data_IF_287744610739
#
_entry.id   IF_287744610739
#
_cell.length_a   1.000
_cell.length_b   1.000
_cell.length_c   1.000
_cell.angle_alpha   90.00
_cell.angle_beta   90.00
_cell.angle_gamma   90.00
#
_symmetry.space_group_name_H-M   'P 1'
#
loop_
_entity.id
_entity.type
_entity.pdbx_description
1 polymer ?
#
# COMPACT_ATOMS: atom_id res chain seq x y z
N UNK A 1 24.75 -7.54 -25.84
CA UNK A 1 25.55 -5.98 -25.98
C UNK A 1 24.53 -5.18 -26.40
N UNK A 2 23.58 -4.86 -25.80
CA UNK A 2 21.99 -3.84 -25.76
C UNK A 2 21.23 -2.84 -24.96
N UNK A 3 22.23 -2.00 -24.80
CA UNK A 3 21.26 -0.91 -23.55
C UNK A 3 19.93 -0.78 -24.02
N UNK A 4 19.53 -0.89 -23.73
CA UNK A 4 17.74 -0.57 -23.09
C UNK A 4 17.44 0.65 -22.02
N UNK A 5 17.63 1.86 -22.33
CA UNK A 5 17.60 2.93 -21.52
C UNK A 5 16.04 2.43 -20.52
N UNK A 6 16.15 2.20 -19.18
CA UNK A 6 15.52 2.32 -17.93
C UNK A 6 15.29 3.76 -17.29
N UNK A 7 14.35 4.36 -18.08
CA UNK A 7 14.29 5.41 -17.59
C UNK A 7 13.01 5.81 -16.09
N UNK A 8 13.74 5.70 -15.34
CA UNK A 8 13.37 5.59 -14.01
C UNK A 8 12.89 6.76 -13.78
N UNK A 9 11.14 6.66 -13.59
CA UNK A 9 10.30 7.98 -13.25
C UNK A 9 10.04 7.61 -12.18
N UNK A 10 10.95 8.65 -11.11
CA UNK A 10 11.06 8.64 -9.24
C UNK A 10 9.48 8.80 -8.91
N UNK A 11 8.92 7.91 -8.22
CA UNK A 11 7.57 7.45 -7.60
C UNK A 11 8.11 8.18 -6.41
N UNK A 12 8.30 9.63 -5.90
CA UNK A 12 8.55 10.01 -3.89
C UNK A 12 6.95 10.00 -3.91
N UNK A 13 6.67 8.30 -3.28
CA UNK A 13 5.41 8.75 -2.21
C UNK A 13 6.00 9.39 -1.18
N UNK A 14 5.88 10.67 -1.03
CA UNK A 14 6.27 11.42 0.53
C UNK A 14 5.36 11.50 1.06
N UNK A 15 5.24 10.30 2.10
CA UNK A 15 4.35 10.48 3.52
C UNK A 15 4.98 10.63 4.64
N UNK A 16 4.90 12.11 4.96
CA UNK A 16 5.69 12.49 5.53
C UNK A 16 5.27 11.74 7.22
N UNK A 17 5.68 10.50 7.83
CA UNK A 17 4.94 9.97 9.21
C UNK A 17 6.30 10.49 10.09
N UNK A 18 5.60 11.37 11.12
CA UNK A 18 6.51 12.34 12.12
C UNK A 18 5.87 11.59 13.17
N UNK A 19 7.02 10.54 13.38
CA UNK A 19 6.52 9.51 14.58
C UNK A 19 7.81 8.42 15.36
N UNK A 20 8.11 8.21 16.46
CA UNK A 20 8.75 6.93 17.12
C UNK A 20 7.92 5.98 16.94
N UNK A 21 7.53 5.49 16.35
CA UNK A 21 6.58 3.97 16.04
C UNK A 21 7.42 2.93 15.27
N UNK A 22 7.21 1.83 15.78
CA UNK A 22 7.72 0.53 14.52
C UNK A 22 6.95 1.13 13.49
N UNK A 23 7.04 1.35 12.76
CA UNK A 23 6.88 1.24 11.51
C UNK A 23 7.37 0.52 10.98
N UNK A 24 6.80 -0.62 10.47
CA UNK A 24 6.87 -2.28 9.66
C UNK A 24 6.85 -1.59 8.43
N UNK A 25 7.70 -0.84 8.08
CA UNK A 25 7.77 -0.06 6.47
C UNK A 25 8.26 -1.52 5.47
N UNK A 26 7.22 -1.86 4.70
CA UNK A 26 7.63 -2.64 3.43
C UNK A 26 7.49 -1.69 2.51
N UNK A 27 8.29 -0.95 2.62
CA UNK A 27 8.79 0.56 1.28
C UNK A 27 10.01 -0.47 0.84
N UNK A 28 9.32 -1.13 -0.25
CA UNK A 28 10.17 -2.39 -1.61
C UNK A 28 10.11 -1.82 -2.40
N UNK A 29 10.77 -0.28 -2.42
CA UNK A 29 11.08 0.20 -3.99
C UNK A 29 12.44 -0.85 -4.61
N UNK A 30 12.16 -1.70 -4.37
CA UNK A 30 12.91 -3.22 -4.79
C UNK A 30 12.39 -4.32 -5.42
N UNK A 31 11.12 -4.84 -4.35
CA UNK A 31 10.72 -6.10 -4.38
C UNK A 31 9.01 -6.10 -4.32
N UNK A 32 8.19 -5.23 -4.68
CA UNK A 32 6.54 -4.86 -4.37
C UNK A 32 6.07 -6.04 -4.67
N UNK A 33 5.67 -7.25 -4.35
CA UNK A 33 5.09 -8.19 -4.98
C UNK A 33 3.26 -8.23 -5.09
N UNK A 34 3.09 -7.47 -6.41
CA UNK A 34 1.73 -7.10 -6.80
C UNK A 34 0.55 -7.69 -6.73
N UNK A 35 -0.44 -8.52 -6.67
CA UNK A 35 -0.97 -9.39 -8.10
C UNK A 35 -1.01 -8.98 -9.30
N UNK A 36 -1.08 -10.05 -10.34
CA UNK A 36 -0.48 -9.72 -11.74
C UNK A 36 -1.72 -8.55 -12.51
N UNK A 37 -0.43 -7.42 -13.13
CA UNK A 37 -0.92 -6.37 -13.54
C UNK A 37 -0.11 -6.56 -14.72
N UNK A 38 -0.70 -6.60 -16.12
CA UNK A 38 0.08 -6.11 -17.45
C UNK A 38 1.93 -6.70 -17.04
N UNK A 39 2.23 -7.55 -16.75
CA UNK A 39 3.76 -8.05 -16.91
C UNK A 39 4.44 -7.31 -16.45
N UNK A 40 4.13 -6.58 -15.49
CA UNK A 40 5.08 -5.42 -14.43
C UNK A 40 6.09 -6.15 -14.00
N UNK A 41 7.19 -4.93 -13.52
CA UNK A 41 8.05 -5.84 -12.09
C UNK A 41 7.17 -6.10 -10.72
N UNK A 42 7.64 -7.44 -9.98
CA UNK A 42 7.18 -7.45 -8.94
C UNK A 42 5.53 -8.26 -9.31
N UNK A 43 5.37 -8.98 -9.85
CA UNK A 43 4.23 -9.73 -9.93
C UNK A 43 4.16 -10.79 -9.26
N UNK A 44 3.16 -11.26 -8.52
CA UNK A 44 2.95 -12.58 -8.13
C UNK A 44 1.25 -13.02 -8.56
N UNK A 45 1.36 -14.27 -8.52
CA UNK A 45 -0.29 -14.98 -8.74
C UNK A 45 -1.12 -14.67 -7.67
N UNK A 46 -2.54 -14.20 -7.59
CA UNK A 46 -2.97 -14.32 -6.98
C UNK A 46 -3.03 -15.37 -5.80
N UNK A 47 -3.60 -15.68 -4.54
CA UNK A 47 -3.72 -17.19 -3.91
C UNK A 47 -2.11 -17.22 -3.06
N UNK A 48 -2.25 -18.12 -3.31
CA UNK A 48 -1.02 -18.80 -1.74
C UNK A 48 0.28 -17.55 -1.70
N UNK A 49 1.14 -17.52 -3.30
CA UNK A 49 2.29 -17.26 -3.40
C UNK A 49 2.17 -15.98 -2.52
N UNK A 50 1.09 -14.87 -2.72
CA UNK A 50 0.61 -13.82 -2.15
C UNK A 50 1.03 -13.74 -0.75
N UNK A 51 -0.25 -14.79 -0.47
CA UNK A 51 -0.36 -14.83 1.27
C UNK A 51 0.93 -15.44 1.95
N UNK A 52 1.85 -16.06 1.33
CA UNK A 52 2.81 -16.60 2.00
C UNK A 52 3.84 -15.29 2.14
N UNK A 53 3.86 -13.98 1.38
CA UNK A 53 4.44 -12.74 1.50
C UNK A 53 3.55 -12.09 2.48
N UNK A 54 2.47 -11.77 2.69
CA UNK A 54 1.66 -11.28 3.10
C UNK A 54 2.10 -12.07 5.05
N UNK A 55 1.88 -13.48 5.16
CA UNK A 55 2.64 -14.17 5.94
C UNK A 55 3.97 -13.61 6.73
N UNK A 56 4.52 -13.00 6.07
CA UNK A 56 5.65 -12.44 6.74
C UNK A 56 5.19 -11.08 7.98
N UNK A 57 4.47 -10.16 7.39
CA UNK A 57 4.13 -9.51 8.53
C UNK A 57 4.12 -9.80 9.90
N UNK A 58 4.92 -9.22 10.43
CA UNK A 58 4.80 -9.55 12.19
C UNK A 58 3.30 -8.91 12.64
N UNK A 59 2.87 -9.83 14.02
CA UNK A 59 1.16 -9.86 14.52
C UNK A 59 1.32 -7.86 14.96
N UNK A 60 2.32 -7.54 15.77
CA UNK A 60 2.78 -6.85 16.46
C UNK A 60 2.80 -5.45 15.67
N UNK A 61 2.66 -5.50 14.52
CA UNK A 61 2.58 -4.29 13.12
C UNK A 61 1.67 -3.18 13.57
N UNK A 62 2.22 -2.12 14.57
CA UNK A 62 1.06 -1.20 14.42
C UNK A 62 0.84 -0.03 12.96
N UNK A 63 2.03 -0.01 12.07
CA UNK A 63 1.96 0.90 11.08
C UNK A 63 2.20 -0.17 9.73
N UNK A 64 1.29 -0.73 8.54
CA UNK A 64 1.50 -1.18 7.74
C UNK A 64 1.54 -0.10 6.64
N UNK A 65 3.05 -0.50 6.03
CA UNK A 65 3.07 0.34 4.18
C UNK A 65 3.30 -0.82 3.20
N UNK A 66 2.51 -0.82 2.28
CA UNK A 66 2.15 -1.76 0.82
C UNK A 66 2.04 -1.12 0.09
N UNK A 67 2.72 -1.11 -1.32
CA UNK A 67 2.43 -0.62 -2.27
C UNK A 67 0.98 -0.55 -2.97
N UNK A 68 0.35 -1.68 -3.00
CA UNK A 68 -0.89 -2.06 -3.73
C UNK A 68 -2.18 -1.76 -2.56
N UNK A 69 -3.58 -1.58 -2.53
CA UNK A 69 -4.05 -1.59 -1.57
C UNK A 69 -4.83 -3.23 -1.25
N UNK A 70 -5.30 -3.49 -0.29
CA UNK A 70 -6.27 -4.68 -0.02
C UNK A 70 -7.81 -4.14 -0.55
N UNK A 71 -8.30 -5.17 -0.75
CA UNK A 71 -9.23 -5.70 -1.66
C UNK A 71 -10.95 -4.57 -0.74
N UNK A 72 -11.20 -3.97 -1.73
CA UNK A 72 -12.80 -3.34 -1.03
C UNK A 72 -11.81 -1.74 -0.39
N UNK A 73 -11.31 -1.47 -0.06
CA UNK A 73 -10.43 -0.37 0.34
C UNK A 73 -9.74 0.64 -0.84
N UNK A 74 -10.07 1.96 -1.24
CA UNK A 74 -9.29 2.84 -2.06
C UNK A 74 -8.95 2.31 -3.13
N UNK A 75 -9.36 0.82 -3.38
CA UNK A 75 -8.71 0.55 -4.51
C UNK A 75 -10.34 -0.20 -6.13
N UNK A 76 -10.72 1.23 -5.97
CA UNK A 76 -11.37 0.75 -7.09
C UNK A 76 -11.21 1.99 -8.28
N UNK A 77 -10.94 0.93 -9.42
CA UNK A 77 -10.82 2.02 -10.99
C UNK A 77 -12.05 2.27 -11.89
N UNK A 78 -12.43 3.19 -11.87
CA UNK A 78 -13.50 3.48 -12.58
C UNK A 78 -13.23 2.95 -14.16
N UNK A 79 -12.09 3.36 -14.69
CA UNK A 79 -11.67 2.67 -16.25
C UNK A 79 -12.36 1.58 -16.46
N UNK A 80 -12.00 0.62 -15.46
CA UNK A 80 -12.37 -0.75 -15.84
C UNK A 80 -13.45 -1.28 -15.14
N UNK A 81 -14.12 -0.37 -14.38
CA UNK A 81 -15.29 -0.88 -13.30
C UNK A 81 -15.37 -2.16 -12.37
N UNK A 82 -14.71 -1.82 -11.66
CA UNK A 82 -13.74 -3.00 -11.31
C UNK A 82 -12.65 -2.73 -9.72
N UNK A 83 -12.81 -3.50 -8.94
CA UNK A 83 -11.57 -3.74 -7.90
C UNK A 83 -10.61 -4.34 -7.82
N UNK A 84 -9.92 -3.82 -8.00
CA UNK A 84 -8.13 -4.51 -7.66
C UNK A 84 -7.29 -4.86 -6.52
N UNK A 85 -8.13 -4.75 -5.43
CA UNK A 85 -7.00 -4.80 -4.00
C UNK A 85 -7.01 -5.94 -4.04
N UNK A 86 -5.82 -6.73 -3.43
CA UNK A 86 -5.77 -7.50 -2.85
C UNK A 86 -6.35 -8.66 -1.56
N UNK A 87 -7.10 -9.78 -2.18
CA UNK A 87 -8.05 -10.54 -0.94
C UNK A 87 -7.47 -10.73 -0.01
N UNK A 88 -5.86 -11.91 -0.24
CA UNK A 88 -4.93 -12.43 0.71
C UNK A 88 -4.47 -10.84 1.64
N UNK A 89 -4.13 -9.81 1.27
CA UNK A 89 -3.64 -8.77 2.05
C UNK A 89 -4.90 -8.42 3.17
N UNK A 90 -6.29 -8.55 2.10
CA UNK A 90 -7.69 -7.81 3.41
C UNK A 90 -7.83 -8.78 4.39
N UNK A 91 -7.66 -10.33 4.00
CA UNK A 91 -7.14 -10.75 5.14
C UNK A 91 -6.50 -10.88 6.17
N UNK A 92 -5.14 -10.92 5.32
CA UNK A 92 -4.34 -10.43 6.82
C UNK A 92 -4.38 -9.64 7.69
N UNK A 93 -4.77 -8.26 6.85
CA UNK A 93 -4.85 -6.80 7.71
C UNK A 93 -6.29 -7.07 8.84
N UNK A 94 -7.19 -7.66 8.36
CA UNK A 94 -8.51 -7.75 9.06
C UNK A 94 -8.23 -8.68 10.52
N UNK A 95 -7.91 -10.06 9.88
CA UNK A 95 -8.15 -10.95 11.07
C UNK A 95 -6.73 -11.75 12.01
N UNK A 96 -5.79 -10.75 11.31
CA UNK A 96 -4.57 -11.47 11.99
C UNK A 96 -3.51 -9.86 12.46
N UNK A 97 -3.00 -9.24 11.49
CA UNK A 97 -1.84 -8.00 11.81
C UNK A 97 -2.77 -7.01 12.56
N UNK A 98 -4.07 -6.35 12.35
CA UNK A 98 -4.59 -5.61 12.63
C UNK A 98 -4.34 -4.16 13.01
N UNK A 99 -3.75 -3.63 11.88
CA UNK A 99 -2.32 -2.60 12.45
C UNK A 99 -3.14 -1.31 12.53
N UNK A 100 -2.83 -0.42 13.24
CA UNK A 100 -3.96 0.98 13.41
C UNK A 100 -3.74 1.93 11.90
N UNK A 101 -2.83 1.81 11.27
CA UNK A 101 -2.53 2.53 9.92
C UNK A 101 -2.33 1.43 8.80
N UNK A 102 -2.74 1.39 7.46
CA UNK A 102 -2.44 1.01 6.55
C UNK A 102 -2.18 2.06 5.95
N UNK A 103 -0.63 2.55 5.25
CA UNK A 103 -0.82 2.83 3.63
C UNK A 103 -0.04 2.44 2.79
N UNK A 104 -0.89 2.84 1.60
CA UNK A 104 -0.63 2.46 0.19
C UNK A 104 -0.75 3.68 -0.63
N UNK A 105 -0.87 2.73 -2.16
CA UNK A 105 -0.86 4.24 -3.23
C UNK A 105 -1.48 3.10 -4.15
N UNK A 106 -0.75 3.27 -5.64
CA UNK A 106 -0.86 2.28 -6.73
C UNK A 106 -2.45 2.93 -7.35
N UNK A 107 -3.12 3.19 -6.75
CA UNK A 107 -4.36 3.70 -7.16
C UNK A 107 -4.69 4.98 -7.30
N UNK A 108 -4.34 5.42 -8.54
CA UNK A 108 -4.21 6.90 -8.06
C UNK A 108 -6.08 7.72 -8.22
N UNK A 109 -6.78 7.09 -8.56
CA UNK A 109 -7.94 7.59 -8.70
C UNK A 109 -8.64 6.96 -7.07
N UNK A 110 -8.14 6.41 -6.02
CA UNK A 110 -8.55 5.74 -4.79
C UNK A 110 -7.63 6.84 -3.53
N UNK A 111 -6.93 7.96 -4.00
CA UNK A 111 -6.57 8.88 -3.18
C UNK A 111 -7.39 9.54 -1.93
N UNK A 112 -7.17 9.04 -0.99
CA UNK A 112 -7.88 9.61 0.34
C UNK A 112 -7.89 8.34 1.70
N UNK A 113 -8.44 8.85 2.38
CA UNK A 113 -8.84 7.80 3.85
C UNK A 113 -9.94 7.17 3.74
N UNK A 114 -10.20 5.20 4.08
CA UNK A 114 -11.06 5.05 4.68
C UNK A 114 -11.45 4.25 6.20
N UNK A 115 -11.55 4.26 6.73
CA UNK A 115 -11.71 3.14 8.18
C UNK A 115 -12.72 1.90 8.21
N UNK A 116 -12.42 0.65 8.96
CA UNK A 116 -13.18 -0.19 8.80
C UNK A 116 -13.39 -0.67 10.29
N UNK A 117 -13.47 0.69 11.81
CA UNK A 117 -13.44 1.07 12.80
C UNK A 117 -11.87 0.21 13.57
N UNK A 118 -11.12 -0.72 12.84
CA UNK A 118 -10.01 -0.67 13.72
C UNK A 118 -8.71 -0.64 12.66
N UNK A 119 -8.20 -0.49 11.61
CA UNK A 119 -7.47 -0.20 11.06
C UNK A 119 -7.67 1.30 10.35
N UNK A 120 -7.17 2.48 10.13
CA UNK A 120 -7.20 3.40 9.42
C UNK A 120 -6.09 3.03 7.86
N UNK A 121 -7.05 2.94 6.76
CA UNK A 121 -6.63 2.52 5.39
C UNK A 121 -6.15 4.30 4.83
N UNK A 122 -5.13 4.48 4.05
CA UNK A 122 -4.80 5.58 3.37
C UNK A 122 -4.27 5.39 2.31
N UNK A 123 -4.65 5.81 1.28
CA UNK A 123 -4.40 5.72 -0.10
C UNK A 123 -3.01 6.73 -0.43
N UNK A 124 -1.67 7.11 -0.34
CA UNK A 124 -1.40 8.75 -0.53
C UNK A 124 -0.96 8.32 -1.99
N UNK A 125 -1.69 7.89 -2.95
CA UNK A 125 -1.13 8.05 -4.10
C UNK A 125 -1.45 10.07 -4.95
N UNK A 126 0.14 10.35 -4.29
CA UNK A 126 0.80 11.78 -4.91
C UNK A 126 0.53 12.06 -5.79
N UNK A 127 0.30 11.20 -7.23
CA UNK A 127 0.00 11.66 -8.38
C UNK A 127 -1.50 11.13 -8.80
N UNK A 128 -1.93 12.17 -9.75
CA UNK A 128 -3.71 11.73 -10.18
C UNK A 128 -3.73 10.54 -11.72
N UNK A 129 -4.65 10.48 -11.87
CA UNK A 129 -4.70 9.55 -13.24
C UNK A 129 -3.89 10.18 -14.30
N UNK A 130 -3.51 11.48 -14.80
CA UNK A 130 -3.22 12.39 -15.60
C UNK A 130 -1.16 12.52 -15.42
N UNK A 131 -0.73 11.36 -13.90
CA UNK A 131 0.29 11.40 -13.75
C UNK A 131 1.11 12.82 -13.15
N UNK A 132 0.21 13.53 -12.56
CA UNK A 132 0.34 14.97 -12.14
C UNK A 132 0.56 14.77 -10.88
N UNK A 133 2.00 15.85 -9.83
CA UNK A 133 1.65 15.33 -8.36
C UNK A 133 0.92 15.99 -7.64
N UNK A 134 -0.25 16.10 -8.07
CA UNK A 134 -1.36 17.42 -7.57
C UNK A 134 -2.26 17.32 -6.48
N UNK A 135 -2.23 15.65 -5.51
CA UNK A 135 -2.34 15.40 -4.50
C UNK A 135 -1.57 15.59 -3.13
N UNK A 136 -2.05 16.28 -2.44
CA UNK A 136 -1.63 16.84 -1.63
C UNK A 136 -1.08 15.80 -0.58
N UNK A 137 0.02 16.20 0.38
CA UNK A 137 0.39 15.30 1.67
C UNK A 137 -1.20 14.93 2.29
N UNK A 138 -1.53 13.40 2.81
CA UNK A 138 -1.86 13.35 3.86
C UNK A 138 -1.56 13.31 5.48
N UNK A 139 -1.70 13.82 5.91
CA UNK A 139 -0.77 14.26 7.47
C UNK A 139 -2.30 13.23 8.72
N UNK A 140 -1.09 12.50 9.32
CA UNK A 140 -2.32 11.39 10.17
C UNK A 140 -1.28 11.48 11.42
N UNK A 141 -1.99 11.81 12.73
CA UNK A 141 -1.08 11.85 13.92
C UNK A 141 -2.09 9.95 14.51
N UNK A 142 -0.61 9.39 15.10
CA UNK A 142 -0.78 8.30 16.07
C UNK A 142 -0.26 8.56 17.43
N UNK A 143 -0.97 8.25 18.38
CA UNK A 143 -0.38 8.56 20.13
C UNK A 143 0.71 7.75 20.24
N UNK A 144 1.50 8.26 20.47
CA UNK A 144 2.84 7.47 21.01
C UNK A 144 2.34 5.89 21.84
N UNK A 145 3.24 4.73 21.53
CA UNK A 145 3.39 3.87 22.14
C UNK A 145 3.39 3.80 23.77
N UNK A 146 2.28 3.00 24.24
CA UNK A 146 2.35 2.99 25.72
C UNK A 146 3.37 2.53 26.16
N UNK A 147 4.45 3.10 26.83
CA UNK A 147 4.90 2.50 27.78
C UNK A 147 4.89 1.82 29.07
N UNK A 148 4.99 0.49 28.32
CA UNK A 148 4.86 -0.09 29.52
C UNK A 148 5.84 -0.95 30.59
#
# INVERSE_FOLDING_TARGET
>A
MKLNYFHSLCVRACVCVCVRVRVYVCVCMCVCRQPWYYGWGFNLPRGQALLDKWNQIPDNTDILVTHCPPLGFLDWVPKKMQRVGCMELLNTVQRRVQPKLHVFGHIHEGYGMMTDGTTTFINASACTVNFLPMNPPIVFDLPNPRTT
#
